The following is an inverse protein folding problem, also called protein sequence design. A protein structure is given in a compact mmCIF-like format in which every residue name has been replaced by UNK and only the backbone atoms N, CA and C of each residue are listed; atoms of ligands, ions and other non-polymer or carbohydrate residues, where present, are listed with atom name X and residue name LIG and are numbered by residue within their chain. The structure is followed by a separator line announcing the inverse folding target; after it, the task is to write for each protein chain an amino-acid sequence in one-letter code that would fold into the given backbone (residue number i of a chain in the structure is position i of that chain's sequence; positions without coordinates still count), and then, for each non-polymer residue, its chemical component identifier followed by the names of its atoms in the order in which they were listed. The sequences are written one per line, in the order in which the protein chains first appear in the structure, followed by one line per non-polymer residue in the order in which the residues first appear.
data_IF_193807962281
#
_entry.id   IF_193807962281
#
_cell.length_a   1.000
_cell.length_b   1.000
_cell.length_c   1.000
_cell.angle_alpha   90.00
_cell.angle_beta   90.00
_cell.angle_gamma   90.00
#
_symmetry.space_group_name_H-M   'P 1'
#
loop_
_entity.id
_entity.type
_entity.pdbx_description
1 polymer ?
#
# COMPACT_ATOMS: atom_id res chain seq x y z
N UNK A 1 15.50 11.40 -34.78
CA UNK A 1 15.91 11.72 -33.31
C UNK A 1 14.32 11.91 -32.73
N UNK A 2 13.40 10.88 -32.75
CA UNK A 2 12.23 11.32 -32.69
C UNK A 2 11.06 10.34 -31.97
N UNK A 3 11.31 8.93 -32.00
CA UNK A 3 10.50 7.93 -31.75
C UNK A 3 10.37 7.71 -29.89
N UNK A 4 11.88 7.55 -29.72
CA UNK A 4 12.49 6.84 -28.35
C UNK A 4 12.52 7.50 -27.63
N UNK A 5 12.47 9.00 -28.07
CA UNK A 5 12.13 10.00 -27.07
C UNK A 5 10.70 10.60 -26.29
N UNK A 6 10.03 9.75 -27.35
CA UNK A 6 8.67 10.57 -26.94
C UNK A 6 8.07 9.47 -26.26
N UNK A 7 8.35 7.70 -26.52
CA UNK A 7 8.15 6.98 -26.14
C UNK A 7 8.20 6.90 -24.50
N UNK A 8 9.55 7.17 -23.99
CA UNK A 8 9.90 7.09 -22.89
C UNK A 8 8.78 8.99 -21.87
N UNK A 9 9.36 9.72 -22.69
CA UNK A 9 8.54 10.53 -22.22
C UNK A 9 6.69 10.57 -21.39
N UNK A 10 6.42 9.63 -23.28
CA UNK A 10 4.81 8.86 -22.66
C UNK A 10 4.76 8.08 -21.85
N UNK A 11 5.74 7.09 -21.41
CA UNK A 11 5.88 6.36 -20.31
C UNK A 11 6.35 6.84 -18.92
N UNK A 12 6.79 7.75 -18.90
CA UNK A 12 7.19 8.80 -17.79
C UNK A 12 5.97 9.40 -16.97
N UNK A 13 5.06 10.31 -18.01
CA UNK A 13 4.09 11.06 -17.77
C UNK A 13 2.99 10.05 -17.64
N UNK A 14 2.93 9.18 -18.14
CA UNK A 14 1.68 7.94 -17.67
C UNK A 14 1.94 7.25 -16.43
N UNK A 15 2.93 7.13 -16.09
CA UNK A 15 3.25 6.54 -14.72
C UNK A 15 2.88 7.47 -13.60
N UNK A 16 3.45 8.91 -13.71
CA UNK A 16 3.44 9.71 -13.21
C UNK A 16 2.26 10.39 -13.15
N UNK A 17 0.88 10.48 -13.89
CA UNK A 17 -0.38 10.96 -13.78
C UNK A 17 -0.90 9.51 -12.83
N UNK A 18 -1.04 7.78 -13.34
CA UNK A 18 -1.40 7.03 -12.72
C UNK A 18 -0.76 6.95 -10.89
N UNK A 19 0.55 6.95 -10.64
CA UNK A 19 0.90 7.54 -9.44
C UNK A 19 0.36 8.35 -8.32
N UNK A 20 0.50 9.71 -8.82
CA UNK A 20 -0.15 10.51 -8.74
C UNK A 20 -1.48 10.32 -8.37
N UNK A 21 -2.52 9.86 -9.25
CA UNK A 21 -3.60 9.46 -8.57
C UNK A 21 -3.72 8.63 -7.90
N UNK A 22 -3.33 7.65 -7.64
CA UNK A 22 -3.21 6.56 -6.61
C UNK A 22 -2.88 6.63 -5.28
N UNK A 23 -2.15 7.69 -5.11
CA UNK A 23 -1.06 8.32 -3.88
C UNK A 23 -2.22 8.82 -3.18
N UNK A 24 -3.09 9.49 -3.29
CA UNK A 24 -4.50 10.14 -2.81
C UNK A 24 -4.98 9.73 -2.25
N UNK A 25 -5.54 8.59 -3.10
CA UNK A 25 -6.60 7.39 -2.22
C UNK A 25 -5.34 6.56 -1.40
N UNK A 26 -4.11 5.74 -1.58
CA UNK A 26 -3.37 4.96 -0.56
C UNK A 26 -2.82 5.77 0.81
N UNK A 27 -2.66 7.27 0.72
CA UNK A 27 -2.82 7.74 1.78
C UNK A 27 -3.31 7.88 2.76
N UNK A 28 -4.79 8.42 2.51
CA UNK A 28 -5.65 8.62 2.77
C UNK A 28 -6.27 7.17 3.53
N UNK A 29 -6.17 5.93 2.54
CA UNK A 29 -6.40 4.52 3.10
C UNK A 29 -5.90 3.72 3.70
N UNK A 30 -4.74 4.38 4.49
CA UNK A 30 -3.61 3.80 5.57
C UNK A 30 -4.20 4.30 6.62
N UNK A 31 -4.42 6.05 6.98
CA UNK A 31 -4.94 6.71 7.88
C UNK A 31 -6.34 6.48 8.35
N UNK A 32 -7.51 6.41 7.17
CA UNK A 32 -8.56 6.61 7.95
C UNK A 32 -9.46 5.61 8.67
N UNK A 33 -9.08 4.35 8.44
CA UNK A 33 -9.13 2.89 9.02
C UNK A 33 -8.81 3.62 10.26
N UNK A 34 -7.64 4.48 11.16
CA UNK A 34 -7.06 4.26 12.55
C UNK A 34 -8.27 5.24 13.17
N UNK A 35 -8.52 6.53 12.04
CA UNK A 35 -9.72 7.16 12.99
C UNK A 35 -10.88 6.46 12.91
N UNK A 36 -11.77 5.54 11.80
CA UNK A 36 -12.28 4.66 12.24
C UNK A 36 -12.28 3.66 13.59
N UNK A 37 -11.24 2.92 13.34
CA UNK A 37 -11.14 2.27 14.62
C UNK A 37 -11.66 3.10 16.29
N UNK A 38 -10.77 4.02 16.15
CA UNK A 38 -10.82 4.78 17.48
C UNK A 38 -12.21 5.40 17.33
N UNK A 39 -12.62 5.71 16.31
CA UNK A 39 -14.01 6.35 16.67
C UNK A 39 -15.07 5.43 17.35
N UNK A 40 -15.08 3.42 16.85
CA UNK A 40 -15.52 2.18 17.46
C UNK A 40 -15.66 2.63 18.25
N UNK A 41 -14.14 2.41 19.04
CA UNK A 41 -13.61 2.21 20.37
C UNK A 41 -13.88 2.97 21.31
N UNK A 42 -14.02 4.07 20.85
CA UNK A 42 -15.28 5.54 21.75
C UNK A 42 -16.49 4.95 22.17
N UNK A 43 -17.16 4.51 21.07
CA UNK A 43 -18.76 4.37 21.49
C UNK A 43 -18.39 2.80 22.03
N UNK A 44 -17.97 1.51 21.99
CA UNK A 44 -17.82 0.58 22.49
C UNK A 44 -17.46 0.75 24.51
N UNK A 45 -16.92 2.40 24.90
CA UNK A 45 -16.02 2.49 25.63
C UNK A 45 -17.55 3.27 26.54
N UNK A 46 -17.85 4.42 25.73
CA UNK A 46 -19.16 5.47 26.12
C UNK A 46 -20.37 4.96 25.78
N UNK A 47 -20.54 4.20 24.77
CA UNK A 47 -22.14 3.95 24.62
C UNK A 47 -22.97 4.88 23.64
N UNK A 48 -21.94 6.42 23.68
CA UNK A 48 -22.31 7.75 23.18
C UNK A 48 -22.66 6.96 21.50
N UNK A 49 -24.04 6.99 20.61
CA UNK A 49 -24.28 6.72 19.64
C UNK A 49 -23.71 7.58 18.80
N UNK A 50 -23.40 9.04 18.97
CA UNK A 50 -22.51 10.13 18.00
C UNK A 50 -21.67 8.93 17.47
N UNK A 51 -20.86 8.27 18.19
CA UNK A 51 -19.84 7.97 17.77
C UNK A 51 -19.64 6.35 16.92
N UNK A 52 -20.94 5.85 17.26
CA UNK A 52 -21.62 4.46 16.06
C UNK A 52 -21.74 4.84 14.66
N UNK A 53 -23.04 6.63 14.67
CA UNK A 53 -23.08 7.09 13.33
C UNK A 53 -21.63 7.96 12.81
N UNK A 54 -20.42 7.93 13.60
CA UNK A 54 -19.34 8.50 12.73
C UNK A 54 -18.68 7.36 11.98
N UNK A 55 -18.56 6.15 13.26
CA UNK A 55 -17.54 5.16 12.63
C UNK A 55 -18.44 4.55 11.02
N UNK A 56 -19.79 4.11 11.21
CA UNK A 56 -20.75 4.06 9.92
C UNK A 56 -20.89 4.69 8.86
N UNK A 57 -20.20 6.35 8.87
CA UNK A 57 -20.32 7.39 7.99
C UNK A 57 -18.75 7.16 7.42
N UNK A 58 -17.78 7.07 8.44
CA UNK A 58 -16.22 6.70 7.72
C UNK A 58 -15.93 5.36 7.12
N UNK A 59 -16.66 4.47 7.68
CA UNK A 59 -17.02 3.16 6.89
C UNK A 59 -16.75 2.80 5.54
N UNK A 60 -18.23 3.95 5.23
CA UNK A 60 -18.45 3.65 3.61
C UNK A 60 -17.64 4.38 3.14
N UNK A 61 -16.89 5.58 3.58
CA UNK A 61 -15.79 6.63 2.94
C UNK A 61 -14.45 5.73 2.59
N UNK A 62 -14.06 5.20 4.08
CA UNK A 62 -12.88 4.34 3.98
C UNK A 62 -13.21 3.33 3.14
N UNK A 63 -14.42 2.60 2.51
CA UNK A 63 -14.71 1.75 1.58
C UNK A 63 -14.61 1.93 -0.02
N UNK A 64 -15.00 3.25 -0.27
CA UNK A 64 -14.63 3.58 -1.49
C UNK A 64 -13.77 4.10 -1.73
N UNK A 65 -12.90 4.75 -0.93
CA UNK A 65 -11.27 5.19 -1.27
C UNK A 65 -10.29 3.79 -0.93
N UNK A 66 -10.61 2.59 -0.46
CA UNK A 66 -10.34 1.14 -0.66
C UNK A 66 -10.28 0.32 -1.79
N UNK A 67 -11.30 0.74 -2.78
CA UNK A 67 -11.97 0.00 -3.67
C UNK A 67 -11.01 1.07 -5.18
N UNK A 68 -10.95 2.35 -4.91
CA UNK A 68 -10.44 3.37 -5.73
C UNK A 68 -8.83 3.22 -6.07
N UNK A 69 -8.54 2.55 -4.34
CA UNK A 69 -7.19 2.49 -4.43
C UNK A 69 -6.55 0.98 -4.62
N UNK A 70 -7.52 0.01 -4.47
CA UNK A 70 -7.12 -1.25 -5.50
C UNK A 70 -6.84 -1.10 -6.78
N UNK A 71 -8.08 -0.56 -7.65
CA UNK A 71 -8.21 -0.46 -8.69
C UNK A 71 -6.99 0.01 -9.45
N UNK A 72 -6.30 1.46 -8.81
CA UNK A 72 -5.25 2.38 -9.13
C UNK A 72 -3.87 1.98 -8.51
N UNK A 73 -3.70 0.62 -7.89
CA UNK A 73 -3.05 0.18 -7.43
C UNK A 73 -2.60 -1.24 -8.39
N UNK A 74 -3.57 -2.00 -8.82
CA UNK A 74 -3.67 -2.68 -9.72
C UNK A 74 -3.60 -2.56 -11.31
N UNK A 75 -3.41 -1.09 -11.69
CA UNK A 75 -2.72 -0.20 -13.19
C UNK A 75 -1.88 -0.31 -12.90
N UNK A 76 -0.83 0.74 -11.78
CA UNK A 76 0.28 0.56 -11.53
C UNK A 76 1.21 -0.64 -11.57
N UNK A 77 0.64 -1.73 -11.07
CA UNK A 77 1.13 -3.07 -11.17
C UNK A 77 1.52 -3.77 -12.54
N UNK A 78 0.52 -3.39 -13.48
CA UNK A 78 0.53 -4.06 -14.94
C UNK A 78 1.96 -2.55 -15.42
N UNK A 79 1.62 -0.99 -14.98
CA UNK A 79 2.34 -0.39 -15.62
C UNK A 79 3.93 -0.59 -15.50
N UNK A 80 3.88 -1.02 -14.55
CA UNK A 80 5.55 -1.39 -14.04
C UNK A 80 6.38 -2.44 -15.13
N UNK A 81 5.24 -3.54 -15.44
CA UNK A 81 5.30 -4.39 -16.30
C UNK A 81 5.84 -4.11 -17.72
N UNK A 82 4.58 -3.10 -18.23
CA UNK A 82 4.43 -2.81 -19.20
C UNK A 82 5.14 -2.26 -19.91
N UNK A 83 5.62 -0.65 -19.05
CA UNK A 83 6.11 0.51 -19.66
C UNK A 83 7.82 0.67 -18.85
N UNK A 84 8.09 -0.47 -18.06
CA UNK A 84 8.99 -0.86 -18.00
C UNK A 84 9.77 -1.92 -17.83
N UNK A 85 9.59 -2.85 -19.35
CA UNK A 85 10.37 -4.13 -19.43
C UNK A 85 11.75 -4.38 -19.12
N UNK A 86 12.52 -3.74 -19.45
CA UNK A 86 14.04 -3.58 -19.21
C UNK A 86 14.43 -3.72 -17.49
N UNK A 87 13.91 -2.56 -16.85
CA UNK A 87 13.85 -2.04 -15.70
C UNK A 87 13.31 -3.66 -14.66
N UNK A 88 12.14 -4.10 -15.21
CA UNK A 88 11.44 -5.62 -14.24
C UNK A 88 12.38 -6.57 -14.43
N UNK A 89 13.18 -6.78 -15.74
CA UNK A 89 14.64 -7.96 -16.09
C UNK A 89 15.22 -8.07 -15.22
N UNK A 90 15.58 -6.81 -14.44
CA UNK A 90 16.25 -6.78 -13.88
C UNK A 90 16.40 -6.58 -12.30
N UNK A 91 15.50 -5.92 -12.34
CA UNK A 91 14.77 -5.71 -10.21
C UNK A 91 14.08 -6.27 -9.92
N UNK A 92 13.32 -7.19 -11.15
CA UNK A 92 12.14 -7.64 -10.73
C UNK A 92 12.46 -9.04 -9.42
N UNK A 93 13.37 -9.73 -9.70
CA UNK A 93 13.92 -10.74 -8.64
C UNK A 93 14.27 -10.08 -7.07
N UNK A 94 14.59 -8.94 -7.18
CA UNK A 94 15.13 -8.33 -6.19
C UNK A 94 14.07 -6.87 -5.25
N UNK A 95 13.20 -6.59 -6.43
CA UNK A 95 11.72 -5.83 -5.12
C UNK A 95 10.39 -6.84 -5.34
N UNK A 96 10.76 -8.11 -5.90
CA UNK A 96 9.71 -8.70 -5.72
C UNK A 96 9.16 -9.27 -3.99
N UNK A 97 10.26 -9.39 -3.25
CA UNK A 97 9.66 -10.06 -1.69
C UNK A 97 8.45 -8.62 -1.22
N UNK A 98 8.92 -7.46 -1.53
CA UNK A 98 8.11 -5.98 -0.68
C UNK A 98 6.44 -5.99 -1.66
N UNK A 99 6.74 -6.23 -2.95
CA UNK A 99 5.56 -6.53 -3.38
C UNK A 99 5.00 -7.99 -3.50
N UNK A 100 5.30 -8.90 -2.84
CA UNK A 100 4.63 -9.68 -2.37
C UNK A 100 3.80 -9.74 -0.91
N UNK A 101 4.64 -9.10 -0.04
CA UNK A 101 4.23 -8.63 0.95
C UNK A 101 3.21 -7.80 1.15
N UNK A 102 3.04 -6.55 0.43
CA UNK A 102 1.88 -5.95 -0.31
C UNK A 102 1.39 -6.12 0.05
N UNK A 103 0.74 -7.50 -1.06
CA UNK A 103 0.12 -7.70 -2.20
C UNK A 103 -0.81 -8.87 -0.90
N UNK A 104 -0.06 -9.15 0.16
CA UNK A 104 -0.92 -10.13 1.57
C UNK A 104 -1.24 -9.40 2.33
N UNK A 105 -0.34 -7.91 2.72
CA UNK A 105 -1.39 -7.22 3.41
C UNK A 105 -2.44 -6.60 3.05
N UNK A 106 -2.59 -5.82 1.53
CA UNK A 106 -3.58 -5.73 0.93
C UNK A 106 -4.40 -6.89 1.12
N UNK A 107 -4.59 -7.80 1.04
CA UNK A 107 -5.53 -8.94 0.80
C UNK A 107 -5.97 -9.31 2.24
N UNK A 108 -5.24 -9.14 3.30
CA UNK A 108 -5.50 -8.90 4.51
C UNK A 108 -6.34 -8.08 5.21
N UNK A 109 -5.74 -6.99 4.63
CA UNK A 109 -6.96 -5.58 4.76
C UNK A 109 -8.31 -5.62 4.07
N UNK A 110 -8.95 -6.30 2.89
CA UNK A 110 -9.92 -6.39 1.80
C UNK A 110 -10.44 -7.21 2.68
N UNK A 111 -9.93 -8.75 3.22
CA UNK A 111 -10.67 -9.03 4.36
C UNK A 111 -11.29 -8.42 5.49
N UNK A 112 -10.71 -7.81 6.23
CA UNK A 112 -10.53 -7.19 7.20
C UNK A 112 -12.08 -6.06 7.28
N UNK A 113 -11.45 -5.23 6.06
CA UNK A 113 -12.95 -4.12 5.88
C UNK A 113 -14.03 -5.08 5.47
N UNK A 114 -13.99 -6.04 4.55
CA UNK A 114 -15.13 -6.94 4.38
C UNK A 114 -16.02 -7.13 5.69
N UNK A 115 -15.05 -8.03 6.48
CA UNK A 115 -15.74 -8.35 7.94
C UNK A 115 -16.15 -7.41 8.52
N UNK A 116 -16.03 -5.97 8.62
CA UNK A 116 -15.76 -4.65 9.42
C UNK A 116 -17.29 -4.38 8.67
N UNK A 117 -17.69 -4.30 7.09
CA UNK A 117 -18.55 -3.83 6.69
C UNK A 117 -19.88 -4.36 6.99
N UNK A 118 -20.00 -5.89 6.79
CA UNK A 118 -21.30 -6.76 6.85
C UNK A 118 -21.16 -7.39 8.15
N UNK A 119 -19.91 -7.38 9.15
CA UNK A 119 -19.98 -8.36 11.03
C UNK A 119 -20.77 -7.27 11.29
N UNK A 120 -22.05 -5.79 11.07
CA UNK A 120 -22.49 -5.58 12.43
C UNK A 120 -23.24 -6.39 12.34
N UNK A 121 -23.74 -6.43 14.13
CA UNK A 121 -24.90 -7.82 14.74
C UNK A 121 -24.58 -9.24 14.62
N UNK A 122 -23.54 -9.44 13.64
CA UNK A 122 -23.04 -10.41 13.60
C UNK A 122 -21.91 -11.60 13.80
N UNK A 123 -20.84 -10.71 14.54
CA UNK A 123 -19.84 -10.65 15.44
C UNK A 123 -19.68 -9.78 16.98
N UNK A 124 -19.09 -10.60 17.31
CA UNK A 124 -18.60 -10.05 18.90
C UNK A 124 -18.37 -8.94 18.81
N UNK A 125 -18.56 -7.95 19.65
CA UNK A 125 -18.70 -6.31 19.49
C UNK A 125 -16.82 -5.95 19.43
N UNK A 126 -16.37 -6.63 20.32
CA UNK A 126 -15.03 -6.55 20.48
C UNK A 126 -14.26 -7.18 19.17
N UNK A 127 -14.17 -7.97 18.38
CA UNK A 127 -13.87 -8.71 17.22
C UNK A 127 -14.42 -7.91 16.12
N UNK A 128 -15.51 -6.98 16.26
CA UNK A 128 -16.00 -6.49 14.88
C UNK A 128 -14.74 -4.70 15.09
N UNK A 129 -15.14 -4.57 16.34
CA UNK A 129 -13.59 -3.38 16.34
C UNK A 129 -12.43 -3.69 16.10
N UNK A 130 -11.87 -5.31 16.20
CA UNK A 130 -10.48 -5.46 16.14
C UNK A 130 -10.45 -5.78 14.43
N UNK A 131 -11.26 -6.07 14.00
CA UNK A 131 -11.61 -6.07 12.54
C UNK A 131 -11.32 -4.71 11.56
N UNK A 132 -11.39 -4.02 12.50
CA UNK A 132 -11.54 -2.34 11.70
C UNK A 132 -9.87 -1.98 12.04
N UNK A 133 -9.28 -2.48 13.37
CA UNK A 133 -7.99 -1.75 13.36
C UNK A 133 -7.13 -3.05 12.74
N UNK A 134 -7.23 -3.61 12.26
CA UNK A 134 -6.64 -4.79 11.31
C UNK A 134 -7.11 -4.15 9.72
N UNK A 135 -7.79 -3.28 9.42
CA UNK A 135 -7.44 -2.94 8.16
C UNK A 135 -6.63 -1.42 8.16
N UNK A 136 -6.75 -0.64 9.77
CA UNK A 136 -5.73 0.35 9.76
C UNK A 136 -3.95 -0.31 9.58
N UNK A 137 -4.01 -1.69 10.55
CA UNK A 137 -2.67 -1.79 10.59
C UNK A 137 -1.90 -2.64 9.71
N UNK A 138 -3.20 -3.17 8.45
CA UNK A 138 -2.77 -3.71 7.03
C UNK A 138 -2.56 -3.28 6.07
N UNK A 139 -3.05 -1.62 6.09
CA UNK A 139 -2.94 -0.75 5.19
C UNK A 139 -1.36 -0.25 4.87
N UNK A 140 -1.18 0.31 6.42
CA UNK A 140 0.21 0.63 6.97
C UNK A 140 1.18 -0.28 6.38
N UNK A 141 1.00 -1.32 7.10
CA UNK A 141 1.85 -2.37 6.49
C UNK A 141 2.35 -2.31 4.94
N UNK A 142 0.80 -2.57 4.24
CA UNK A 142 1.22 -2.76 2.79
C UNK A 142 2.27 -0.89 2.27
N UNK A 143 1.92 -0.18 2.65
CA UNK A 143 2.52 1.42 2.75
C UNK A 143 3.87 1.13 2.72
N UNK A 144 4.22 0.37 4.01
CA UNK A 144 5.86 0.13 4.46
C UNK A 144 6.55 -0.78 3.24
N UNK A 145 5.94 -1.97 3.03
CA UNK A 145 6.35 -2.47 1.95
C UNK A 145 6.75 -2.10 0.80
N UNK A 146 5.45 -1.37 0.24
CA UNK A 146 5.60 -0.94 -0.88
C UNK A 146 6.99 0.48 -1.28
N UNK A 147 6.69 1.15 -0.31
CA UNK A 147 7.56 1.92 0.28
C UNK A 147 9.36 1.53 0.25
N UNK A 148 9.45 0.32 0.49
CA UNK A 148 10.69 -0.66 0.37
C UNK A 148 11.38 -0.34 -1.02
N UNK A 149 10.37 -1.43 -1.57
CA UNK A 149 10.65 -1.43 -2.80
C UNK A 149 11.06 0.52 -3.91
N UNK A 150 9.87 1.14 -3.46
CA UNK A 150 10.74 3.01 -3.81
C UNK A 150 12.32 3.35 -2.94
N UNK A 151 12.29 2.70 -1.93
CA UNK A 151 13.71 2.84 -1.40
C UNK A 151 15.03 2.23 -1.75
N UNK A 152 14.56 0.58 -1.77
CA UNK A 152 15.51 0.20 -3.09
C UNK A 152 15.98 0.74 -4.28
N UNK A 153 14.91 1.54 -5.14
CA UNK A 153 15.09 2.17 -6.44
C UNK A 153 16.12 3.25 -6.29
N UNK A 154 16.21 3.88 -4.58
CA UNK A 154 16.80 4.67 -4.50
C UNK A 154 18.23 4.48 -4.16
N UNK A 155 18.47 3.50 -3.09
CA UNK A 155 19.64 2.93 -2.21
C UNK A 155 19.70 1.90 -2.64
N UNK A 156 20.26 0.96 -3.71
CA UNK A 156 19.97 -0.59 -4.14
C UNK A 156 20.87 -1.31 -3.56
N UNK A 157 20.82 -2.39 -2.60
CA UNK A 157 21.46 -2.81 -2.02
C UNK A 157 20.97 -4.43 -2.02
N UNK A 158 21.66 -5.81 -1.56
CA UNK A 158 21.51 -6.92 -1.62
C UNK A 158 21.56 -7.66 -2.88
N UNK A 159 22.40 -7.35 -3.52
CA UNK A 159 23.00 -8.23 -4.78
C UNK A 159 24.40 -7.82 -5.67
N UNK A 160 24.85 -8.59 -6.11
CA UNK A 160 26.08 -8.67 -6.77
C UNK A 160 25.89 -8.37 -8.17
N UNK A 161 26.22 -7.31 -9.05
CA UNK A 161 26.43 -7.05 -10.44
C UNK A 161 27.31 -7.70 -10.99
N UNK A 162 26.86 -9.09 -11.62
CA UNK A 162 27.87 -9.10 -12.87
C UNK A 162 27.18 -9.62 -14.17
N UNK A 163 28.14 -9.09 -15.09
CA UNK A 163 28.13 -9.81 -16.35
C UNK A 163 26.54 -9.29 -16.98
N UNK A 164 26.16 -7.54 -16.26
CA UNK A 164 24.39 -6.86 -16.83
C UNK A 164 23.48 -7.92 -16.16
N UNK A 165 23.84 -8.79 -14.93
CA UNK A 165 22.96 -8.97 -14.41
C UNK A 165 22.99 -9.20 -12.95
N UNK A 166 22.05 -9.26 -11.75
CA UNK A 166 21.81 -9.47 -10.58
C UNK A 166 22.27 -10.43 -10.07
N UNK A 167 23.17 -11.36 -9.14
CA UNK A 167 23.68 -12.42 -8.63
C UNK A 167 23.22 -12.20 -7.22
N UNK A 168 23.25 -13.73 -6.36
CA UNK A 168 23.24 -13.54 -5.07
C UNK A 168 22.11 -12.27 -4.52
N UNK A 169 20.67 -12.43 -5.18
CA UNK A 169 20.30 -11.66 -4.33
C UNK A 169 19.80 -12.02 -2.91
N UNK A 170 20.29 -10.99 -1.83
CA UNK A 170 19.64 -10.93 -0.67
C UNK A 170 18.07 -10.25 -0.27
N UNK A 171 16.81 -10.81 -0.47
CA UNK A 171 16.47 -9.94 -0.54
C UNK A 171 15.55 -9.08 0.74
N UNK A 172 16.33 -9.28 2.15
CA UNK A 172 15.91 -9.07 3.13
C UNK A 172 16.54 -7.96 3.10
N UNK A 173 17.94 -7.88 2.79
CA UNK A 173 19.16 -6.66 2.78
C UNK A 173 18.79 -5.80 1.13
N UNK A 174 18.07 -5.98 0.50
CA UNK A 174 17.42 -5.59 -0.26
C UNK A 174 16.11 -4.27 0.07
N UNK A 175 15.12 -5.38 1.19
CA UNK A 175 14.05 -4.49 1.42
C UNK A 175 14.64 -3.87 2.54
N UNK A 176 15.32 -4.06 3.28
CA UNK A 176 15.71 -3.03 4.83
C UNK A 176 16.99 -2.58 3.98
N UNK A 177 17.23 -1.61 2.84
CA UNK A 177 18.69 -1.06 2.86
C UNK A 177 18.38 0.63 4.04
N UNK A 178 19.23 1.14 3.40
CA UNK A 178 20.04 1.87 4.45
C UNK A 178 18.91 3.20 4.27
N UNK A 179 17.95 3.15 3.25
CA UNK A 179 17.27 4.22 3.34
C UNK A 179 16.04 4.06 4.00
N UNK A 180 15.78 2.63 4.00
CA UNK A 180 14.09 2.16 4.34
C UNK A 180 13.41 2.71 5.14
N UNK A 181 14.17 2.89 6.53
CA UNK A 181 13.14 3.33 7.52
C UNK A 181 12.64 4.71 7.40
N UNK A 182 13.53 5.70 6.94
CA UNK A 182 13.26 7.40 7.12
C UNK A 182 12.65 7.47 6.31
N UNK A 183 12.07 6.60 4.82
CA UNK A 183 11.46 6.55 3.74
C UNK A 183 9.62 6.16 4.60
N UNK A 184 9.73 4.91 5.01
CA UNK A 184 8.65 4.27 5.94
C UNK A 184 8.46 5.22 6.76
N UNK A 185 8.93 5.77 7.70
CA UNK A 185 8.71 6.32 8.26
C UNK A 185 8.10 7.16 8.20
N UNK A 186 8.73 8.17 7.23
CA UNK A 186 7.97 9.64 6.70
C UNK A 186 6.84 9.23 5.88
N UNK A 187 6.37 8.56 5.34
CA UNK A 187 5.51 8.27 4.39
C UNK A 187 4.15 7.52 4.95
N UNK A 188 4.42 7.31 6.59
CA UNK A 188 3.41 6.72 7.65
C UNK A 188 3.19 8.00 8.18
N UNK A 189 4.22 8.71 8.68
CA UNK A 189 3.43 10.05 9.47
C UNK A 189 2.94 11.07 8.24
N UNK A 190 3.17 11.40 7.27
CA UNK A 190 2.33 12.69 6.19
C UNK A 190 1.62 11.91 5.52
N UNK A 191 1.26 10.74 5.71
CA UNK A 191 -0.13 10.75 4.95
C UNK A 191 -1.27 10.72 6.44
#
# INVERSE_FOLDING_TARGET
MGIFSDGLLAARSTMAFSLGFHIIFAAIGMVMPFFMATSHFLYLRTGHKSYLSLTKMWSKGVAILFATGAVSGTVLSFELGLLWPGFMKHAGSIIGMPFSWEGTAFFLEAIAIGIFLYGWDKIPRWWHWFSGVMVGVSGLASGIFVVSANSWMNTPAGFDWVNGAAQNVDPVAAMFNKHWFQQSLHMSLAS
#
